data_IF_172701659957
#
_entry.id   IF_172701659957
#
_cell.length_a   1.000
_cell.length_b   1.000
_cell.length_c   1.000
_cell.angle_alpha   90.00
_cell.angle_beta   90.00
_cell.angle_gamma   90.00
#
_symmetry.space_group_name_H-M   'P 1'
#
loop_
_entity.id
_entity.type
_entity.pdbx_description
1 polymer ?
#
# COMPACT_ATOMS: atom_id res chain seq x y z
N UNK A 1 7.73 11.48 -18.49
CA UNK A 1 6.01 11.65 -18.59
C UNK A 1 5.61 10.95 -17.35
N UNK A 2 5.07 12.34 -16.68
CA UNK A 2 4.21 11.44 -15.50
C UNK A 2 2.34 11.27 -16.01
N UNK A 3 1.74 10.31 -15.50
CA UNK A 3 0.67 9.46 -16.01
C UNK A 3 0.01 10.47 -14.40
N UNK A 4 -1.01 11.09 -15.28
CA UNK A 4 -2.16 11.42 -14.87
C UNK A 4 -2.47 10.36 -13.06
N UNK A 5 -2.67 11.69 -12.23
CA UNK A 5 -2.86 10.75 -10.91
C UNK A 5 -4.33 9.65 -11.34
N UNK A 6 -5.32 9.88 -11.68
CA UNK A 6 -6.53 9.49 -11.79
C UNK A 6 -6.48 8.13 -13.07
N UNK A 7 -5.99 8.24 -13.76
CA UNK A 7 -5.55 7.25 -14.83
C UNK A 7 -4.59 6.04 -13.56
N UNK A 8 -3.50 6.77 -13.37
CA UNK A 8 -2.82 5.60 -12.22
C UNK A 8 -3.71 5.07 -10.99
N UNK A 9 -4.87 5.70 -10.71
CA UNK A 9 -5.70 5.10 -9.29
C UNK A 9 -6.17 3.91 -10.06
N UNK A 10 -7.03 4.51 -10.95
CA UNK A 10 -8.07 3.59 -11.88
C UNK A 10 -7.35 2.03 -12.21
N UNK A 11 -6.27 1.89 -12.79
CA UNK A 11 -5.13 1.17 -13.10
C UNK A 11 -4.87 0.31 -11.99
N UNK A 12 -4.45 1.04 -10.68
CA UNK A 12 -4.11 0.10 -9.68
C UNK A 12 -5.27 -0.39 -8.76
N UNK A 13 -6.38 0.47 -9.08
CA UNK A 13 -7.42 -0.17 -8.24
C UNK A 13 -8.34 -1.53 -9.11
N UNK A 14 -7.74 -1.82 -10.72
CA UNK A 14 -8.68 -2.46 -11.39
C UNK A 14 -7.29 -4.09 -11.11
N UNK A 15 -5.87 -3.72 -10.83
CA UNK A 15 -5.17 -4.46 -10.22
C UNK A 15 -5.66 -4.97 -9.29
N UNK A 16 -5.83 -4.39 -8.03
CA UNK A 16 -6.39 -4.68 -6.77
C UNK A 16 -7.70 -6.10 -6.86
N UNK A 17 -8.89 -5.38 -7.39
CA UNK A 17 -10.14 -5.89 -7.91
C UNK A 17 -9.45 -7.21 -8.38
N UNK A 18 -8.81 -7.27 -9.43
CA UNK A 18 -8.31 -8.44 -10.54
C UNK A 18 -7.75 -9.58 -9.00
N UNK A 19 -6.91 -9.32 -8.31
CA UNK A 19 -6.48 -9.97 -6.76
C UNK A 19 -6.88 -10.44 -5.90
N UNK A 20 -8.27 -9.72 -5.67
CA UNK A 20 -9.17 -9.75 -3.97
C UNK A 20 -10.49 -10.51 -4.75
N UNK A 21 -10.81 -10.02 -6.26
CA UNK A 21 -12.27 -10.77 -6.80
C UNK A 21 -13.40 -11.03 -5.94
N UNK A 22 -14.05 -12.01 -5.50
CA UNK A 22 -14.87 -11.57 -4.94
C UNK A 22 -15.02 -11.78 -3.04
N UNK A 23 -13.47 -11.29 -2.48
CA UNK A 23 -13.34 -11.18 -1.13
C UNK A 23 -11.80 -11.76 -0.69
N UNK A 24 -11.20 -10.99 -0.13
CA UNK A 24 -10.29 -11.87 0.80
C UNK A 24 -11.06 -13.04 1.92
N UNK A 25 -11.15 -13.78 1.64
CA UNK A 25 -11.84 -15.10 2.89
C UNK A 25 -10.80 -15.11 3.92
N UNK A 26 -9.69 -14.97 3.91
CA UNK A 26 -8.79 -15.06 4.94
C UNK A 26 -8.76 -14.23 5.77
N UNK A 27 -9.12 -12.96 5.56
CA UNK A 27 -9.34 -12.24 6.47
C UNK A 27 -10.04 -11.90 6.97
N UNK A 28 -11.34 -12.22 6.37
CA UNK A 28 -12.41 -11.90 6.54
C UNK A 28 -13.26 -12.28 7.75
N UNK A 29 -12.11 -14.02 7.74
CA UNK A 29 -12.67 -15.07 8.46
C UNK A 29 -11.77 -14.61 9.84
N UNK A 30 -10.77 -14.16 9.85
CA UNK A 30 -9.46 -14.05 10.97
C UNK A 30 -8.94 -12.41 11.75
N UNK A 31 -9.82 -11.55 10.53
CA UNK A 31 -9.55 -10.11 10.71
C UNK A 31 -10.99 -9.76 11.37
N UNK A 32 -11.19 -9.11 12.82
CA UNK A 32 -12.06 -7.93 12.90
C UNK A 32 -12.70 -7.24 11.93
N UNK A 33 -14.10 -6.90 11.43
CA UNK A 33 -14.27 -6.12 10.79
C UNK A 33 -13.93 -4.56 11.10
N UNK A 34 -13.63 -4.01 12.41
CA UNK A 34 -13.67 -3.19 13.18
C UNK A 34 -11.89 -2.52 13.76
N UNK A 35 -11.01 -3.67 13.24
CA UNK A 35 -9.58 -3.55 13.79
C UNK A 35 -9.10 -2.49 12.83
N UNK A 36 -8.67 -1.34 13.74
CA UNK A 36 -7.92 -0.50 12.94
C UNK A 36 -6.28 -0.80 13.15
N UNK A 37 -5.40 -0.63 12.87
CA UNK A 37 -4.06 -0.89 12.51
C UNK A 37 -3.15 0.24 12.29
N UNK A 38 -1.56 0.38 12.48
CA UNK A 38 -0.49 1.03 11.86
C UNK A 38 0.26 -0.07 11.82
N UNK A 39 0.71 0.05 9.62
CA UNK A 39 1.11 -0.51 9.23
C UNK A 39 2.44 -0.18 9.05
N UNK A 40 3.43 -0.53 8.44
CA UNK A 40 4.82 -0.31 7.95
C UNK A 40 5.21 -1.30 7.10
N UNK A 41 5.38 -0.69 5.86
CA UNK A 41 6.43 -1.21 4.92
C UNK A 41 8.24 -1.04 5.23
N UNK A 42 8.31 -2.06 5.22
CA UNK A 42 9.99 -1.78 6.07
C UNK A 42 10.84 -2.72 4.46
N UNK A 43 12.17 -2.02 4.15
CA UNK A 43 12.71 -2.78 3.33
C UNK A 43 13.60 -3.69 4.23
N UNK A 44 13.73 -4.71 3.47
CA UNK A 44 13.85 -6.20 3.59
C UNK A 44 15.65 -6.08 3.30
N UNK A 45 16.11 -5.70 2.18
CA UNK A 45 17.92 -5.23 1.89
C UNK A 45 18.55 -4.05 1.82
N UNK A 46 18.92 -3.50 1.48
CA UNK A 46 19.71 -2.58 0.71
C UNK A 46 19.93 -2.11 -0.59
N UNK A 47 19.21 -0.81 -0.95
CA UNK A 47 18.62 -0.73 -2.75
C UNK A 47 18.49 0.39 -3.22
N UNK A 48 18.22 0.73 -3.85
CA UNK A 48 17.31 2.07 -4.44
C UNK A 48 15.99 1.46 -4.43
N UNK A 49 15.17 2.50 -3.96
CA UNK A 49 13.77 2.46 -4.10
C UNK A 49 13.18 3.34 -5.12
N UNK A 50 11.85 2.26 -5.84
CA UNK A 50 11.03 3.08 -6.55
C UNK A 50 9.96 2.32 -6.77
N UNK A 51 8.40 2.86 -6.73
CA UNK A 51 7.08 2.54 -6.65
C UNK A 51 6.59 3.40 -5.19
N UNK A 52 7.19 4.38 -5.10
CA UNK A 52 6.52 4.55 -3.33
C UNK A 52 5.34 5.67 -3.70
N UNK A 53 5.21 6.17 -4.67
CA UNK A 53 4.08 6.97 -5.00
C UNK A 53 2.87 6.29 -6.04
N UNK A 54 3.24 4.84 -5.76
CA UNK A 54 2.42 3.88 -6.93
C UNK A 54 1.66 3.30 -5.75
N UNK A 55 2.50 2.89 -4.61
CA UNK A 55 2.05 2.43 -3.34
C UNK A 55 1.17 3.52 -2.51
N UNK A 56 1.73 4.76 -2.17
CA UNK A 56 0.68 6.22 -1.87
C UNK A 56 -0.65 6.03 -2.24
N UNK A 57 -0.47 6.23 -4.07
CA UNK A 57 -1.63 6.30 -4.48
C UNK A 57 -2.57 5.21 -4.30
N UNK A 58 -2.32 4.14 -4.27
CA UNK A 58 -3.37 2.89 -4.44
C UNK A 58 -3.82 2.67 -2.79
N UNK A 59 -3.06 3.22 -1.52
CA UNK A 59 -3.70 3.12 -0.74
C UNK A 59 -4.36 4.39 -0.33
N UNK A 60 -3.61 5.56 -0.10
CA UNK A 60 -5.28 6.20 -0.40
C UNK A 60 -6.48 6.30 -0.92
N UNK A 61 -5.94 5.71 -2.36
CA UNK A 61 -7.53 5.37 -3.26
C UNK A 61 -8.08 4.40 -2.34
N UNK A 62 -8.05 3.39 -1.62
CA UNK A 62 -8.46 2.36 -0.88
C UNK A 62 -8.92 3.13 0.17
N UNK A 63 -8.81 4.54 0.67
CA UNK A 63 -9.17 4.87 2.26
C UNK A 63 -8.31 4.85 3.05
N UNK A 64 -6.97 4.42 2.75
CA UNK A 64 -5.95 4.37 4.07
C UNK A 64 -5.34 5.87 4.09
N UNK A 65 -4.96 6.39 5.57
CA UNK A 65 -3.94 7.42 5.58
C UNK A 65 -2.67 6.85 5.78
N UNK A 66 -2.28 6.95 4.65
CA UNK A 66 -0.46 7.16 3.98
C UNK A 66 0.43 8.02 4.31
N UNK A 67 1.51 7.79 4.64
CA UNK A 67 2.56 8.66 4.87
C UNK A 67 4.17 8.21 4.16
N UNK A 68 4.30 8.42 3.64
CA UNK A 68 6.29 8.26 2.29
C UNK A 68 7.17 8.66 3.06
N UNK A 69 7.93 7.91 3.69
CA UNK A 69 9.47 8.44 5.08
C UNK A 69 10.77 8.99 3.87
N UNK A 70 10.38 7.73 2.23
CA UNK A 70 11.13 8.24 1.11
C UNK A 70 10.76 8.69 -0.08
N UNK A 71 11.42 8.77 -1.15
CA UNK A 71 11.07 9.26 -2.61
C UNK A 71 11.98 8.16 -3.19
N UNK A 72 11.26 7.82 -4.41
CA UNK A 72 12.30 7.10 -5.75
C UNK A 72 13.09 7.59 -6.00
N UNK A 73 14.32 7.13 -6.12
CA UNK A 73 15.42 7.27 -6.07
C UNK A 73 16.41 6.88 -5.20
N UNK A 74 16.11 6.95 -3.75
CA UNK A 74 16.10 7.25 -2.50
C UNK A 74 17.37 5.90 -2.20
N UNK A 75 19.16 5.92 -1.93
CA UNK A 75 19.11 4.58 -1.43
C UNK A 75 18.86 4.15 0.19
N UNK A 76 18.78 2.88 0.03
CA UNK A 76 17.89 2.54 1.33
C UNK A 76 18.40 1.09 1.85
N UNK A 77 18.42 1.07 3.17
CA UNK A 77 18.74 0.47 3.97
C UNK A 77 17.92 -0.95 4.77
N UNK A 78 18.59 -2.32 5.02
CA UNK A 78 17.84 -3.36 5.59
C UNK A 78 16.99 -2.51 6.88
N UNK A 79 15.56 -3.10 7.17
CA UNK A 79 14.67 -2.61 8.49
C UNK A 79 15.00 -0.90 8.16
N UNK A 80 14.83 -0.37 6.97
CA UNK A 80 14.30 1.29 6.74
C UNK A 80 12.73 0.99 6.56
N UNK A 81 12.04 1.85 7.41
CA UNK A 81 10.87 2.06 7.05
C UNK A 81 10.45 3.08 5.78
N UNK A 82 9.61 2.36 4.87
CA UNK A 82 9.66 3.48 3.70
C UNK A 82 8.43 4.27 3.24
N UNK A 83 7.34 3.40 4.45
CA UNK A 83 5.67 3.90 4.04
C UNK A 83 5.05 3.03 5.17
N UNK A 84 4.32 4.67 5.86
CA UNK A 84 3.58 4.36 6.93
C UNK A 84 2.19 4.05 6.02
N UNK A 85 1.03 3.17 6.83
CA UNK A 85 -0.17 3.17 6.30
C UNK A 85 -1.44 2.77 7.62
N UNK A 86 -2.60 3.73 7.90
CA UNK A 86 -2.91 3.60 8.88
C UNK A 86 -4.59 3.46 8.22
N UNK A 87 -5.65 2.39 9.20
CA UNK A 87 -6.77 2.27 8.23
C UNK A 87 -7.20 0.82 8.65
N UNK A 88 -8.16 0.76 8.44
CA UNK A 88 -8.84 -0.69 8.14
C UNK A 88 -7.82 -1.84 8.09
N UNK A 89 -7.75 -2.94 9.22
CA UNK A 89 -6.76 -4.08 8.63
C UNK A 89 -6.83 -4.70 7.81
N UNK A 90 -8.54 -5.03 7.14
CA UNK A 90 -8.62 -6.04 6.65
C UNK A 90 -8.60 -5.58 5.14
N UNK A 91 -8.63 -3.87 4.97
CA UNK A 91 -7.90 -3.05 3.47
C UNK A 91 -6.81 -2.95 3.57
N UNK A 92 -6.14 -3.09 4.55
CA UNK A 92 -4.55 -3.09 4.65
C UNK A 92 -3.92 -4.37 4.25
N UNK A 93 -4.81 -6.01 4.47
CA UNK A 93 -4.32 -7.07 3.56
C UNK A 93 -4.88 -7.70 2.91
N UNK A 94 -5.76 -6.90 1.84
CA UNK A 94 -6.30 -7.08 0.76
C UNK A 94 -5.64 -6.67 -0.21
#
# INVERSE_FOLDING_TARGET
>A
MSIPRRILEEKLLNFLAEDVGEGDVTSLLLVSPEAVVDAEVISGEAGTVAGIEEARVLSEAAGLKTRAHVKDGDKIKPGQVLLRVKGNARTILA
#
